data_IF_507882705080
#
_entry.id   IF_507882705080
#
_cell.length_a   1.000
_cell.length_b   1.000
_cell.length_c   1.000
_cell.angle_alpha   90.00
_cell.angle_beta   90.00
_cell.angle_gamma   90.00
#
_symmetry.space_group_name_H-M   'P 1'
#
loop_
_entity.id
_entity.type
_entity.pdbx_description
1 polymer ?
#
# COMPACT_ATOMS: atom_id res chain seq x y z
N UNK A 1 -12.13 -16.84 -22.33
CA UNK A 1 -13.21 -17.17 -21.54
C UNK A 1 -14.09 -16.26 -20.68
N UNK A 2 -13.21 -15.35 -20.22
CA UNK A 2 -14.51 -14.21 -19.51
C UNK A 2 -15.26 -13.05 -20.50
N UNK A 3 -15.19 -13.21 -21.57
CA UNK A 3 -16.22 -12.58 -21.82
C UNK A 3 -17.63 -13.21 -22.54
N UNK A 4 -17.47 -14.43 -22.58
CA UNK A 4 -17.92 -15.64 -23.17
C UNK A 4 -19.43 -15.66 -22.11
N UNK A 5 -18.78 -15.44 -20.30
CA UNK A 5 -19.58 -15.08 -19.50
C UNK A 5 -20.34 -14.19 -19.26
N UNK A 6 -19.64 -12.74 -20.21
CA UNK A 6 -20.65 -11.42 -20.08
C UNK A 6 -21.46 -11.68 -20.75
N UNK A 7 -21.29 -11.76 -22.33
CA UNK A 7 -22.17 -11.97 -23.45
C UNK A 7 -23.13 -12.84 -23.06
N UNK A 8 -23.33 -13.90 -22.20
CA UNK A 8 -24.12 -15.18 -22.00
C UNK A 8 -25.45 -14.32 -21.15
N UNK A 9 -24.56 -13.23 -19.95
CA UNK A 9 -25.38 -12.43 -19.01
C UNK A 9 -26.52 -11.46 -20.01
N UNK A 10 -25.95 -10.82 -20.61
CA UNK A 10 -25.88 -9.86 -21.68
C UNK A 10 -27.12 -10.46 -22.38
N UNK A 11 -27.33 -11.39 -22.86
CA UNK A 11 -28.39 -12.20 -23.69
C UNK A 11 -29.68 -12.70 -22.84
N UNK A 12 -29.14 -12.62 -21.75
CA UNK A 12 -30.36 -13.31 -20.68
C UNK A 12 -31.13 -12.00 -19.90
N UNK A 13 -30.51 -11.11 -20.53
CA UNK A 13 -30.98 -9.97 -19.34
C UNK A 13 -31.84 -9.06 -20.79
N UNK A 14 -31.14 -9.40 -21.86
CA UNK A 14 -32.05 -8.87 -23.10
C UNK A 14 -33.12 -10.17 -23.41
N UNK A 15 -33.30 -11.30 -23.18
CA UNK A 15 -34.12 -12.14 -23.23
C UNK A 15 -35.48 -11.95 -22.14
N UNK A 16 -34.76 -11.50 -21.13
CA UNK A 16 -35.75 -11.44 -19.83
C UNK A 16 -36.41 -9.66 -20.18
N UNK A 17 -35.73 -8.79 -20.23
CA UNK A 17 -36.43 -7.48 -21.05
C UNK A 17 -37.24 -7.63 -22.09
N UNK A 18 -36.93 -8.79 -23.17
CA UNK A 18 -37.92 -8.81 -24.20
C UNK A 18 -39.53 -9.49 -23.61
N UNK A 19 -39.58 -10.73 -22.70
CA UNK A 19 -40.11 -11.08 -22.20
C UNK A 19 -41.54 -10.18 -21.18
N UNK A 20 -40.33 -9.36 -20.52
CA UNK A 20 -41.08 -8.65 -19.85
C UNK A 20 -41.87 -7.45 -20.38
N UNK A 21 -41.12 -6.88 -21.41
CA UNK A 21 -42.17 -5.94 -22.43
C UNK A 21 -43.55 -7.04 -22.98
N UNK A 22 -43.06 -7.79 -23.30
CA UNK A 22 -44.37 -8.83 -24.27
C UNK A 22 -45.54 -8.88 -23.54
N UNK A 23 -45.12 -9.21 -21.95
CA UNK A 23 -45.93 -9.36 -21.34
C UNK A 23 -46.54 -8.68 -20.55
N UNK A 24 -46.24 -7.15 -20.53
CA UNK A 24 -46.68 -6.14 -20.56
C UNK A 24 -47.69 -5.53 -21.53
N UNK A 25 -47.10 -5.71 -22.78
CA UNK A 25 -48.13 -5.67 -23.92
C UNK A 25 -49.34 -6.17 -23.72
N UNK A 26 -49.24 -7.52 -23.68
CA UNK A 26 -50.40 -8.15 -23.41
C UNK A 26 -51.17 -7.85 -22.39
N UNK A 27 -51.12 -7.30 -21.08
CA UNK A 27 -51.96 -7.39 -20.79
C UNK A 27 -52.60 -5.92 -20.25
N UNK A 28 -51.78 -5.01 -21.17
CA UNK A 28 -52.68 -3.87 -21.56
C UNK A 28 -53.58 -4.17 -22.53
N UNK A 29 -53.70 -5.10 -22.97
CA UNK A 29 -54.89 -5.34 -24.33
C UNK A 29 -55.58 -6.18 -23.76
N UNK A 30 -55.41 -7.35 -22.93
CA UNK A 30 -56.55 -7.79 -21.92
C UNK A 30 -57.05 -6.35 -20.60
N UNK A 31 -56.37 -5.79 -20.23
CA UNK A 31 -57.04 -4.36 -19.62
C UNK A 31 -58.05 -3.94 -20.27
N UNK A 32 -57.70 -3.47 -21.61
CA UNK A 32 -58.26 -2.85 -22.64
C UNK A 32 -59.90 -3.51 -23.00
N UNK A 33 -59.35 -4.94 -23.04
CA UNK A 33 -60.54 -5.90 -23.19
C UNK A 33 -61.98 -5.70 -22.62
N UNK A 34 -61.50 -6.44 -20.92
CA UNK A 34 -62.08 -5.91 -19.71
C UNK A 34 -62.94 -4.61 -20.00
N UNK A 35 -62.22 -3.05 -20.17
CA UNK A 35 -62.85 -2.06 -19.81
C UNK A 35 -64.14 -1.73 -21.23
N UNK A 36 -63.66 -2.95 -22.51
CA UNK A 36 -64.84 -2.69 -23.38
C UNK A 36 -65.88 -3.97 -23.41
N UNK A 37 -65.25 -4.59 -22.92
CA UNK A 37 -66.58 -5.75 -21.95
C UNK A 37 -67.91 -5.21 -20.67
N UNK A 38 -67.21 -4.54 -20.30
CA UNK A 38 -67.83 -3.85 -19.05
C UNK A 38 -68.45 -3.24 -19.51
N UNK A 39 -68.07 -1.52 -20.56
CA UNK A 39 -69.28 -0.72 -21.43
C UNK A 39 -69.92 -1.28 -22.06
N UNK A 40 -69.80 -2.45 -22.83
CA UNK A 40 -70.44 -3.14 -23.76
C UNK A 40 -71.78 -3.94 -23.35
N UNK A 41 -71.67 -3.94 -21.69
CA UNK A 41 -72.82 -4.61 -21.06
C UNK A 41 -73.21 -6.57 -21.36
N UNK A 42 -71.72 -6.57 -21.54
CA UNK A 42 -71.88 -8.24 -21.20
C UNK A 42 -70.80 -8.47 -20.41
N UNK A 43 -71.03 -8.38 -18.83
CA UNK A 43 -70.11 -8.68 -17.67
C UNK A 43 -70.41 -9.65 -17.25
N UNK A 44 -71.29 -10.89 -17.10
CA UNK A 44 -71.39 -11.61 -16.44
C UNK A 44 -70.63 -13.13 -17.32
N UNK A 45 -70.35 -13.57 -18.68
CA UNK A 45 -69.79 -14.41 -18.88
C UNK A 45 -68.06 -14.08 -19.26
N UNK A 46 -67.52 -13.03 -20.02
CA UNK A 46 -66.09 -12.34 -20.61
C UNK A 46 -65.59 -12.29 -19.59
N UNK A 47 -66.07 -11.75 -18.74
CA UNK A 47 -65.28 -10.48 -17.80
C UNK A 47 -65.03 -10.91 -16.76
N UNK A 48 -65.25 -12.40 -15.86
CA UNK A 48 -64.26 -12.82 -14.80
C UNK A 48 -63.09 -13.77 -15.50
N UNK A 49 -63.12 -14.59 -17.29
CA UNK A 49 -62.62 -14.67 -18.02
C UNK A 49 -61.12 -14.12 -17.77
N UNK A 50 -61.55 -13.01 -18.61
CA UNK A 50 -60.35 -11.55 -18.57
C UNK A 50 -59.68 -11.23 -17.43
N UNK A 51 -60.54 -11.11 -16.30
CA UNK A 51 -59.22 -11.11 -14.94
C UNK A 51 -59.09 -11.99 -14.66
N UNK A 52 -59.29 -13.18 -14.66
CA UNK A 52 -58.35 -14.34 -14.11
C UNK A 52 -56.95 -14.17 -15.03
N UNK A 53 -57.36 -14.32 -16.22
CA UNK A 53 -56.20 -14.15 -17.28
C UNK A 53 -54.91 -13.02 -17.06
N UNK A 54 -55.67 -11.94 -16.80
CA UNK A 54 -55.11 -10.67 -16.18
C UNK A 54 -54.49 -11.19 -14.98
N UNK A 55 -55.21 -11.77 -13.97
CA UNK A 55 -54.40 -11.45 -12.51
C UNK A 55 -52.86 -12.99 -13.17
N UNK A 56 -53.25 -14.21 -13.43
CA UNK A 56 -52.47 -14.86 -13.83
C UNK A 56 -50.97 -13.96 -14.56
N UNK A 57 -51.26 -13.61 -16.23
CA UNK A 57 -50.03 -12.68 -16.09
C UNK A 57 -49.80 -11.52 -15.46
N UNK A 58 -50.24 -11.16 -14.24
CA UNK A 58 -49.55 -10.28 -13.40
C UNK A 58 -48.73 -11.22 -12.63
N UNK A 59 -49.10 -12.18 -12.27
CA UNK A 59 -48.37 -13.65 -11.49
C UNK A 59 -46.81 -13.26 -12.25
N UNK A 60 -46.75 -14.08 -13.61
CA UNK A 60 -45.92 -14.16 -14.80
C UNK A 60 -45.11 -13.01 -14.92
N UNK A 61 -45.53 -11.60 -15.01
CA UNK A 61 -44.75 -10.33 -15.16
C UNK A 61 -44.65 -10.09 -14.00
N UNK A 62 -44.44 -10.49 -12.44
CA UNK A 62 -43.55 -10.25 -11.26
C UNK A 62 -42.44 -11.29 -11.45
N UNK A 63 -42.75 -12.29 -11.53
CA UNK A 63 -41.62 -13.16 -11.33
C UNK A 63 -40.47 -12.72 -12.76
N UNK A 64 -41.02 -12.57 -13.91
CA UNK A 64 -40.09 -11.80 -15.41
C UNK A 64 -39.33 -10.40 -14.56
N UNK A 65 -40.12 -9.58 -13.96
CA UNK A 65 -39.42 -8.52 -13.22
C UNK A 65 -38.29 -8.19 -12.24
N UNK A 66 -39.00 -9.80 -11.44
CA UNK A 66 -37.63 -9.90 -9.92
C UNK A 66 -36.66 -10.99 -10.77
N UNK A 67 -36.83 -11.07 -12.01
CA UNK A 67 -35.42 -12.27 -12.70
C UNK A 67 -34.45 -11.00 -13.58
N UNK A 68 -35.42 -9.89 -14.20
CA UNK A 68 -34.99 -9.02 -14.83
C UNK A 68 -34.02 -7.93 -13.96
N UNK A 69 -34.41 -7.88 -13.06
CA UNK A 69 -34.05 -6.83 -11.61
C UNK A 69 -32.51 -7.63 -11.34
N UNK A 70 -32.37 -9.02 -10.79
CA UNK A 70 -31.17 -9.47 -10.79
C UNK A 70 -30.57 -9.74 -11.43
N UNK A 71 -30.68 -9.80 -13.12
CA UNK A 71 -29.88 -10.07 -13.75
C UNK A 71 -28.88 -8.73 -14.68
N UNK A 72 -29.82 -7.40 -14.12
CA UNK A 72 -29.50 -6.21 -14.57
C UNK A 72 -28.68 -5.78 -13.32
N UNK A 73 -29.21 -5.75 -12.06
CA UNK A 73 -28.17 -6.04 -11.28
C UNK A 73 -26.65 -6.31 -11.10
N UNK A 74 -27.00 -7.56 -11.38
CA UNK A 74 -25.60 -8.87 -11.75
C UNK A 74 -24.72 -7.99 -13.10
N UNK A 75 -25.34 -7.09 -13.71
CA UNK A 75 -24.54 -6.96 -14.84
C UNK A 75 -23.97 -5.73 -14.88
N UNK A 76 -24.84 -4.43 -13.82
CA UNK A 76 -24.01 -3.62 -13.41
C UNK A 76 -23.03 -3.81 -12.39
N UNK A 77 -23.10 -4.56 -11.66
CA UNK A 77 -21.90 -4.95 -10.83
C UNK A 77 -20.71 -5.86 -11.22
N UNK A 78 -21.03 -6.32 -12.09
CA UNK A 78 -19.68 -6.73 -12.82
C UNK A 78 -19.12 -6.14 -14.26
N UNK A 79 -19.90 -5.16 -14.77
CA UNK A 79 -19.21 -3.55 -14.75
C UNK A 79 -19.01 -2.73 -13.84
N UNK A 80 -18.90 -2.34 -13.19
CA UNK A 80 -18.71 -1.94 -12.25
C UNK A 80 -16.81 -2.24 -10.93
N UNK A 81 -16.93 -3.76 -11.23
CA UNK A 81 -16.02 -4.21 -10.56
C UNK A 81 -14.32 -4.70 -11.61
N UNK A 82 -15.59 -4.65 -13.07
CA UNK A 82 -14.58 -5.35 -13.78
C UNK A 82 -13.85 -3.96 -14.79
N UNK A 83 -14.52 -3.03 -14.55
CA UNK A 83 -14.17 -1.91 -15.77
C UNK A 83 -14.09 -0.42 -14.73
N UNK A 84 -15.25 -0.21 -13.40
CA UNK A 84 -14.68 1.22 -12.73
C UNK A 84 -14.35 1.00 -11.54
N UNK A 85 -13.92 -0.05 -11.00
CA UNK A 85 -13.19 0.10 -9.78
C UNK A 85 -11.67 0.21 -10.15
N UNK A 86 -11.45 -0.68 -11.26
CA UNK A 86 -9.57 -0.27 -11.94
C UNK A 86 -9.90 0.76 -12.48
N UNK A 87 -10.46 1.88 -13.06
CA UNK A 87 -10.52 2.64 -13.37
C UNK A 87 -10.24 3.82 -12.51
N UNK A 88 -11.36 3.62 -11.38
CA UNK A 88 -11.29 4.46 -9.91
C UNK A 88 -9.59 4.40 -9.46
N UNK A 89 -9.22 3.16 -9.09
CA UNK A 89 -8.07 2.82 -8.55
C UNK A 89 -6.84 3.13 -9.18
N UNK A 90 -6.73 3.34 -10.62
CA UNK A 90 -5.60 4.01 -11.29
C UNK A 90 -5.82 5.81 -11.01
N UNK A 91 -6.96 5.83 -11.48
CA UNK A 91 -7.00 7.72 -11.19
C UNK A 91 -6.66 8.10 -9.69
N UNK A 92 -7.20 7.46 -8.60
CA UNK A 92 -7.13 7.54 -7.39
C UNK A 92 -5.53 7.60 -6.73
N UNK A 93 -4.70 6.22 -6.98
CA UNK A 93 -3.72 6.08 -7.38
C UNK A 93 -2.94 7.36 -8.16
N UNK A 94 -2.84 7.71 -9.14
CA UNK A 94 -2.59 8.45 -10.24
C UNK A 94 -2.73 10.47 -9.31
N UNK A 95 -3.72 10.19 -8.86
CA UNK A 95 -3.97 11.99 -7.67
C UNK A 95 -3.30 11.81 -6.67
N UNK A 96 -2.71 10.61 -5.88
CA UNK A 96 -2.24 10.92 -4.83
C UNK A 96 -1.03 10.86 -4.87
N UNK A 97 -0.24 9.92 -5.77
CA UNK A 97 1.28 9.57 -6.28
C UNK A 97 2.23 10.40 -7.30
N UNK A 98 1.10 11.11 -8.21
CA UNK A 98 2.00 11.99 -8.95
C UNK A 98 2.13 13.67 -8.45
N UNK A 99 1.37 13.63 -8.08
CA UNK A 99 1.99 14.91 -7.75
C UNK A 99 3.15 15.30 -6.76
N UNK A 100 3.49 14.25 -6.12
CA UNK A 100 4.72 14.33 -5.47
C UNK A 100 6.43 13.54 -6.37
N UNK A 101 5.72 12.99 -7.27
CA UNK A 101 7.02 11.70 -8.13
C UNK A 101 7.36 12.13 -9.35
N UNK A 102 6.58 13.53 -9.81
CA UNK A 102 7.30 13.88 -11.01
C UNK A 102 8.35 14.72 -10.93
N UNK A 103 9.52 15.08 -10.31
CA UNK A 103 10.79 16.09 -10.38
C UNK A 103 11.43 14.64 -9.40
N UNK A 104 11.23 13.58 -8.40
CA UNK A 104 11.77 13.02 -7.64
C UNK A 104 11.94 11.39 -8.36
N UNK A 105 11.24 11.22 -9.36
CA UNK A 105 11.21 9.79 -10.14
C UNK A 105 12.57 10.13 -11.15
N UNK A 106 12.83 11.31 -11.85
CA UNK A 106 13.87 11.28 -12.49
C UNK A 106 15.35 11.03 -12.12
N UNK A 107 15.43 12.54 -10.66
CA UNK A 107 16.84 12.12 -10.60
C UNK A 107 16.86 11.63 -9.49
N UNK A 108 16.39 10.83 -9.05
CA UNK A 108 16.20 9.56 -8.03
C UNK A 108 16.59 7.98 -9.28
N UNK A 109 15.95 8.06 -9.91
CA UNK A 109 15.75 6.81 -11.15
C UNK A 109 17.41 7.26 -11.67
N UNK A 110 17.84 7.89 -11.81
CA UNK A 110 19.35 8.05 -12.79
C UNK A 110 20.35 8.14 -11.76
N UNK A 111 20.07 8.34 -10.29
CA UNK A 111 21.13 7.96 -8.81
C UNK A 111 21.11 5.98 -8.77
N UNK A 112 19.91 5.62 -9.02
CA UNK A 112 19.50 4.39 -8.37
C UNK A 112 20.25 3.47 -10.04
N UNK A 113 19.94 4.22 -11.17
CA UNK A 113 20.72 3.07 -12.23
C UNK A 113 22.47 3.47 -12.44
N UNK A 114 22.97 4.67 -11.88
CA UNK A 114 24.03 4.82 -11.84
C UNK A 114 24.80 3.96 -10.50
N UNK A 115 24.23 3.47 -9.67
CA UNK A 115 24.35 2.58 -8.38
C UNK A 115 24.36 1.20 -9.07
N UNK A 116 23.41 0.70 -10.01
CA UNK A 116 23.35 -0.12 -10.30
C UNK A 116 24.48 -0.87 -11.54
N UNK A 117 24.90 0.30 -12.05
CA UNK A 117 26.19 -0.10 -13.26
C UNK A 117 27.08 0.47 -12.33
N UNK A 118 27.34 0.69 -10.82
CA UNK A 118 28.88 0.55 -10.54
C UNK A 118 29.60 1.86 -10.45
N UNK A 119 28.75 2.73 -10.57
CA UNK A 119 29.34 3.89 -10.88
C UNK A 119 29.19 4.66 -9.91
N UNK A 120 29.69 4.59 -8.33
CA UNK A 120 29.22 4.76 -7.20
C UNK A 120 29.40 6.71 -7.25
N UNK A 121 30.69 6.86 -7.58
CA UNK A 121 30.47 8.51 -7.77
C UNK A 121 29.60 9.40 -8.25
N UNK A 122 29.12 8.67 -9.43
CA UNK A 122 28.43 9.17 -10.19
C UNK A 122 26.75 9.54 -9.68
N UNK A 123 26.83 8.43 -8.61
CA UNK A 123 25.15 8.22 -8.03
C UNK A 123 25.36 8.46 -7.02
N UNK A 124 26.18 9.32 -6.25
CA UNK A 124 26.28 10.11 -5.06
C UNK A 124 26.16 11.37 -5.22
N UNK A 125 26.67 12.04 -6.72
CA UNK A 125 26.18 13.43 -7.04
C UNK A 125 24.61 13.65 -7.63
N UNK A 126 24.64 12.32 -8.53
CA UNK A 126 22.76 12.69 -8.42
C UNK A 126 22.26 12.44 -6.93
N UNK A 127 22.52 11.90 -6.54
CA UNK A 127 22.04 11.67 -5.20
C UNK A 127 21.52 13.13 -4.17
N UNK A 128 22.72 13.69 -4.57
CA UNK A 128 23.29 15.32 -4.06
C UNK A 128 22.45 16.30 -4.70
N UNK A 129 21.91 16.12 -5.70
CA UNK A 129 20.91 16.46 -6.66
C UNK A 129 19.54 16.81 -6.53
N UNK A 130 19.36 15.34 -6.13
CA UNK A 130 17.86 14.67 -5.68
C UNK A 130 17.91 15.70 -4.37
N UNK A 131 18.52 15.35 -3.33
CA UNK A 131 18.66 16.32 -1.74
C UNK A 131 18.21 17.68 -2.35
N UNK A 132 18.70 18.61 -2.74
CA UNK A 132 18.86 19.81 -3.86
C UNK A 132 17.29 20.13 -3.56
N UNK A 133 16.59 19.26 -4.70
CA UNK A 133 15.53 19.46 -5.80
C UNK A 133 14.30 18.98 -4.30
N UNK A 134 14.73 18.42 -3.41
CA UNK A 134 13.64 18.14 -2.62
C UNK A 134 14.65 18.14 -1.12
N UNK A 135 14.71 18.81 -0.30
CA UNK A 135 15.66 19.31 1.17
C UNK A 135 15.10 18.15 1.94
N UNK A 136 13.59 18.22 2.12
CA UNK A 136 12.81 17.62 3.34
C UNK A 136 12.74 15.73 3.00
N UNK A 137 13.40 15.31 1.88
CA UNK A 137 13.58 14.11 1.63
C UNK A 137 15.08 13.35 2.68
N UNK A 138 14.49 12.31 3.33
CA UNK A 138 16.06 11.88 3.98
C UNK A 138 16.48 10.78 2.81
N UNK A 139 15.37 10.36 1.76
CA UNK A 139 16.08 9.13 1.04
C UNK A 139 17.43 9.30 0.32
N UNK A 140 17.94 10.22 -0.50
CA UNK A 140 18.68 10.75 -1.19
C UNK A 140 20.30 10.50 0.11
N UNK A 141 20.30 11.56 1.19
CA UNK A 141 21.28 11.34 2.12
C UNK A 141 21.27 9.90 2.63
N UNK A 142 20.13 8.93 3.09
CA UNK A 142 20.59 7.65 3.62
C UNK A 142 21.12 6.59 2.41
N UNK A 143 21.00 6.76 1.24
CA UNK A 143 21.32 5.86 -0.23
C UNK A 143 23.11 6.41 -0.04
N UNK A 144 22.90 7.94 -0.23
CA UNK A 144 24.92 8.25 -0.29
C UNK A 144 25.43 7.44 0.35
N UNK A 145 25.14 7.74 2.27
CA UNK A 145 25.98 6.99 3.44
C UNK A 145 25.98 5.67 3.41
N UNK A 146 25.10 4.80 2.85
CA UNK A 146 24.69 3.56 1.91
C UNK A 146 25.97 3.02 1.05
N UNK A 147 25.90 3.82 0.02
CA UNK A 147 27.21 3.76 -1.12
C UNK A 147 28.56 3.85 -0.60
N UNK A 148 28.69 4.57 0.42
CA UNK A 148 30.11 5.35 0.93
C UNK A 148 30.39 4.21 1.79
N UNK A 149 29.47 3.51 3.20
CA UNK A 149 29.92 2.15 3.57
C UNK A 149 30.12 0.83 3.09
N UNK A 150 28.88 0.86 2.30
CA UNK A 150 29.13 -0.67 1.59
C UNK A 150 29.68 -0.82 0.66
N UNK A 151 29.58 -0.03 -0.45
CA UNK A 151 30.50 -0.21 -1.74
C UNK A 151 31.60 0.42 -1.72
N UNK A 152 31.90 1.48 -1.26
CA UNK A 152 33.49 2.26 -1.15
C UNK A 152 34.31 2.13 0.00
N UNK A 153 33.44 1.16 0.75
CA UNK A 153 34.44 1.02 2.67
C UNK A 153 34.62 2.09 3.30
N UNK A 154 33.69 2.99 2.97
CA UNK A 154 34.17 4.66 3.72
C UNK A 154 33.03 4.83 4.76
N UNK A 155 33.56 4.27 5.96
CA UNK A 155 32.47 4.26 6.96
C UNK A 155 32.58 5.90 7.84
N UNK A 156 33.58 6.51 7.55
CA UNK A 156 33.66 7.41 7.57
C UNK A 156 33.06 9.15 7.38
N UNK A 157 32.53 8.49 5.21
CA UNK A 157 32.47 9.53 4.80
C UNK A 157 30.92 9.41 5.21
N UNK A 158 30.32 8.00 5.31
CA UNK A 158 28.76 7.92 5.63
C UNK A 158 28.64 8.45 6.67
N UNK A 159 29.28 8.17 7.85
CA UNK A 159 29.23 9.37 9.03
C UNK A 159 28.75 10.78 9.03
N UNK A 160 29.60 11.17 8.15
CA UNK A 160 29.71 13.01 7.19
C UNK A 160 28.90 13.34 7.02
N UNK A 161 28.33 12.47 6.02
CA UNK A 161 27.03 12.65 5.04
C UNK A 161 25.72 12.36 6.06
N UNK A 162 25.62 11.27 6.83
CA UNK A 162 24.38 11.49 7.63
C UNK A 162 24.42 12.81 8.84
N UNK A 163 25.62 12.94 9.55
CA UNK A 163 25.48 13.91 10.38
C UNK A 163 25.29 15.34 9.55
N UNK A 164 26.10 15.47 8.46
CA UNK A 164 25.35 17.31 7.45
C UNK A 164 23.95 16.97 7.22
N UNK A 165 23.56 15.62 6.84
CA UNK A 165 22.24 15.90 6.83
C UNK A 165 21.03 16.11 8.02
N UNK A 166 21.56 15.58 9.27
CA UNK A 166 21.09 16.25 10.11
C UNK A 166 21.14 17.59 10.47
N UNK A 167 22.33 18.30 10.85
CA UNK A 167 22.67 19.70 10.60
C UNK A 167 22.01 20.54 9.32
N UNK A 168 21.32 20.21 8.12
CA UNK A 168 21.15 20.90 7.20
C UNK A 168 20.37 21.42 7.25
N UNK A 169 19.09 21.17 7.88
CA UNK A 169 17.73 21.60 8.58
C UNK A 169 16.86 21.39 9.73
N UNK A 170 15.75 21.99 9.94
CA UNK A 170 15.06 21.07 10.70
C UNK A 170 13.99 19.92 10.07
N UNK A 171 14.26 18.81 10.43
CA UNK A 171 13.54 17.51 10.19
C UNK A 171 12.36 17.48 11.35
N UNK A 172 11.38 16.97 10.34
CA UNK A 172 10.06 16.02 11.32
C UNK A 172 10.88 14.96 11.98
N UNK A 173 9.84 14.70 13.68
CA UNK A 173 10.95 13.83 14.73
C UNK A 173 10.77 12.31 14.04
N UNK A 174 10.07 11.70 13.31
CA UNK A 174 10.43 10.58 13.00
C UNK A 174 11.52 10.91 11.78
N UNK A 175 12.31 11.93 11.16
CA UNK A 175 13.20 11.57 10.32
C UNK A 175 14.57 11.83 10.77
N UNK A 176 14.26 12.81 12.08
CA UNK A 176 15.71 13.48 12.72
C UNK A 176 15.64 12.27 13.21
N UNK A 177 14.75 11.15 14.16
CA UNK A 177 15.32 9.79 15.14
C UNK A 177 15.47 9.05 13.80
N UNK A 178 15.15 9.29 12.80
CA UNK A 178 15.82 7.74 11.77
C UNK A 178 17.50 8.47 11.28
N UNK A 179 17.59 9.74 11.12
CA UNK A 179 18.86 9.63 11.67
C UNK A 179 19.73 9.58 12.47
N UNK A 180 19.82 9.70 13.91
CA UNK A 180 20.20 9.58 15.01
C UNK A 180 19.83 8.02 15.22
N UNK A 181 19.64 7.16 14.51
CA UNK A 181 19.66 5.99 14.83
C UNK A 181 20.32 5.10 13.87
N UNK A 182 20.43 5.71 12.74
CA UNK A 182 21.86 5.86 11.71
C UNK A 182 22.92 5.84 12.21
N UNK A 183 23.18 6.94 12.55
CA UNK A 183 24.85 7.63 12.77
C UNK A 183 24.66 6.74 14.20
N UNK A 184 24.13 6.09 15.45
CA UNK A 184 24.33 5.15 16.21
C UNK A 184 25.19 4.26 16.07
N UNK A 185 23.83 3.66 14.77
CA UNK A 185 24.71 2.07 13.66
C UNK A 185 25.61 2.32 13.52
N UNK A 186 26.04 3.15 12.54
CA UNK A 186 27.45 3.52 11.80
C UNK A 186 28.73 3.52 13.23
N UNK A 187 28.70 4.23 14.08
CA UNK A 187 29.07 4.10 15.10
C UNK A 187 29.42 2.99 15.96
N UNK A 188 28.39 1.98 16.44
CA UNK A 188 28.78 1.17 16.74
C UNK A 188 29.21 -0.32 15.97
N UNK A 189 28.87 -0.65 14.55
CA UNK A 189 28.73 -1.45 14.12
C UNK A 189 30.23 -1.27 12.78
N UNK A 190 30.25 -0.37 12.64
CA UNK A 190 31.49 -0.06 11.82
C UNK A 190 33.02 0.33 12.45
N UNK A 191 32.82 1.39 13.17
CA UNK A 191 33.97 2.27 13.85
C UNK A 191 34.22 1.21 15.27
N UNK A 192 33.23 0.64 15.85
CA UNK A 192 33.50 0.08 17.19
C UNK A 192 33.35 1.02 18.16
N UNK A 193 33.16 1.97 17.68
CA UNK A 193 32.52 3.43 18.88
C UNK A 193 31.16 3.39 19.62
N UNK A 194 31.40 2.65 21.09
CA UNK A 194 30.22 2.07 21.64
C UNK A 194 29.90 3.53 22.32
N UNK A 195 30.73 4.03 22.77
CA UNK A 195 30.51 4.92 23.39
C UNK A 195 30.00 6.49 23.01
N UNK A 196 30.45 6.63 21.37
CA UNK A 196 29.26 7.42 20.75
C UNK A 196 28.06 7.12 20.67
N UNK A 197 27.78 6.19 19.64
CA UNK A 197 26.75 4.86 19.88
C UNK A 197 25.36 5.45 20.56
N UNK A 198 26.05 4.81 21.97
CA UNK A 198 25.27 5.32 23.36
C UNK A 198 24.93 6.44 23.57
N UNK A 199 25.91 7.62 23.45
CA UNK A 199 25.57 9.06 23.44
C UNK A 199 24.51 9.57 22.75
N UNK A 200 24.32 8.65 21.28
CA UNK A 200 23.50 9.00 20.57
C UNK A 200 22.18 8.49 20.71
N UNK A 201 21.92 7.68 21.01
CA UNK A 201 21.01 6.70 21.47
C UNK A 201 20.51 7.62 22.83
N UNK A 202 20.94 7.86 23.82
CA UNK A 202 20.39 8.52 24.69
C UNK A 202 20.12 10.29 24.71
N UNK A 203 20.45 10.93 23.21
CA UNK A 203 20.34 12.02 22.82
C UNK A 203 18.71 12.15 22.29
N UNK A 204 18.43 10.65 21.29
CA UNK A 204 17.20 10.63 20.86
C UNK A 204 16.01 9.90 21.99
N UNK A 205 16.20 9.50 23.34
CA UNK A 205 15.58 9.75 24.50
C UNK A 205 15.19 11.11 25.17
N UNK A 206 16.45 11.97 24.89
CA UNK A 206 16.06 13.26 25.68
C UNK A 206 15.37 14.15 24.19
N UNK A 207 15.45 14.19 23.18
CA UNK A 207 15.02 15.12 22.23
C UNK A 207 13.49 14.70 22.18
N UNK A 208 12.92 12.95 22.23
CA UNK A 208 11.56 12.98 21.74
C UNK A 208 11.60 11.97 23.00
N UNK A 209 11.11 12.40 24.17
CA UNK A 209 10.73 12.13 25.24
C UNK A 209 9.26 11.54 25.01
N UNK A 210 8.93 10.19 25.49
CA UNK A 210 7.39 9.19 25.25
C UNK A 210 6.95 9.36 24.17
N UNK A 211 7.96 9.47 23.09
CA UNK A 211 7.55 8.39 21.82
C UNK A 211 8.27 7.34 21.72
N UNK A 212 7.58 6.62 20.74
CA UNK A 212 8.45 5.04 20.50
C UNK A 212 9.82 5.03 20.49
N UNK A 213 10.30 6.34 19.70
CA UNK A 213 11.73 6.28 19.26
C UNK A 213 12.50 6.34 20.50
N UNK A 214 11.89 7.21 21.90
CA UNK A 214 13.00 7.09 22.80
C UNK A 214 12.84 5.49 23.13
N UNK A 215 11.74 4.63 23.24
CA UNK A 215 11.61 3.79 23.78
C UNK A 215 12.36 2.44 23.16
N UNK A 216 12.28 2.86 21.66
CA UNK A 216 13.44 1.90 20.72
C UNK A 216 14.87 2.15 21.00
N UNK A 217 15.29 3.37 21.12
CA UNK A 217 16.63 3.90 21.64
C UNK A 217 16.88 3.23 23.25
N UNK A 218 15.61 3.56 24.27
CA UNK A 218 15.97 2.94 25.43
C UNK A 218 16.45 0.92 25.84
N UNK A 219 15.68 0.66 24.79
CA UNK A 219 15.48 -1.27 24.08
C UNK A 219 16.97 -1.44 23.29
N UNK A 220 17.53 -0.46 22.90
CA UNK A 220 18.79 -0.60 21.91
C UNK A 220 19.77 -0.76 22.85
N UNK A 221 20.16 0.06 23.85
CA UNK A 221 20.81 0.52 25.01
C UNK A 221 20.73 -0.54 25.48
N UNK A 222 19.54 -1.46 26.34
CA UNK A 222 19.30 -1.99 26.68
C UNK A 222 20.28 -3.54 26.28
N UNK A 223 19.90 -3.49 25.02
CA UNK A 223 20.57 -4.95 24.34
C UNK A 223 22.01 -5.27 23.91
N UNK A 224 22.18 -3.14 23.80
CA UNK A 224 23.84 -3.29 23.91
C UNK A 224 24.65 -3.63 25.29
N UNK A 225 24.16 -3.52 26.54
CA UNK A 225 24.71 -3.14 27.75
C UNK A 225 24.95 -5.06 28.03
N UNK A 226 23.39 -5.73 27.51
CA UNK A 226 23.88 -6.96 27.83
C UNK A 226 24.76 -7.86 26.97
N UNK A 227 25.33 -7.17 25.30
CA UNK A 227 26.15 -7.92 25.09
C UNK A 227 27.31 -7.37 25.51
N UNK A 228 28.02 -6.34 25.80
CA UNK A 228 28.79 -6.24 26.30
C UNK A 228 28.91 -6.93 28.00
N UNK A 229 28.28 -7.05 28.86
CA UNK A 229 28.58 -7.83 29.86
C UNK A 229 28.39 -9.33 29.69
N UNK A 230 27.73 -9.73 28.38
CA UNK A 230 28.05 -11.43 27.92
C UNK A 230 29.75 -11.63 27.41
N UNK A 231 30.32 -10.10 26.90
CA UNK A 231 31.24 -10.13 25.81
C UNK A 231 32.69 -9.84 27.24
N UNK A 232 32.52 -9.59 28.00
CA UNK A 232 33.48 -9.35 29.74
C UNK A 232 33.19 -10.51 30.42
N UNK A 233 32.30 -11.46 30.37
CA UNK A 233 32.13 -12.28 31.31
C UNK A 233 32.72 -13.44 30.12
N UNK A 234 32.89 -13.25 29.03
CA UNK A 234 33.46 -14.71 28.32
C UNK A 234 34.89 -14.17 28.40
N UNK A 235 35.51 -12.93 28.01
CA UNK A 235 36.80 -12.58 28.40
C UNK A 235 37.19 -13.14 29.21
N UNK A 236 36.85 -12.66 30.68
CA UNK A 236 37.20 -13.35 32.24
C UNK A 236 37.03 -14.63 31.90
N UNK A 237 36.00 -15.82 31.20
CA UNK A 237 36.56 -17.11 31.09
C UNK A 237 37.70 -17.20 30.44
N UNK A 238 37.81 -16.71 29.80
CA UNK A 238 39.26 -17.77 28.70
C UNK A 238 40.40 -16.57 29.34
N UNK A 239 40.43 -15.87 30.14
CA UNK A 239 41.74 -15.69 30.81
C UNK A 239 41.61 -16.52 32.17
N UNK A 240 40.28 -16.87 32.80
CA UNK A 240 40.78 -18.17 33.60
C UNK A 240 41.43 -19.48 33.21
N UNK A 241 40.89 -19.57 32.01
CA UNK A 241 41.41 -20.96 31.78
C UNK A 241 42.90 -20.88 30.87
N UNK A 242 43.14 -19.83 30.53
CA UNK A 242 44.59 -19.70 29.65
C UNK A 242 45.60 -19.73 30.97
N UNK A 243 45.17 -19.29 32.28
CA UNK A 243 46.23 -19.04 33.76
C UNK A 243 45.98 -20.39 34.18
N UNK A 244 44.93 -21.35 33.74
CA UNK A 244 45.07 -22.89 34.33
C UNK A 244 45.87 -23.77 33.27
N UNK A 245 46.11 -23.22 31.79
CA UNK A 245 46.92 -24.05 30.86
C UNK A 245 47.97 -23.26 30.61
N UNK A 246 49.30 -22.73 31.06
CA UNK A 246 50.03 -22.47 30.76
C UNK A 246 51.17 -22.70 29.45
N UNK A 247 50.48 -23.95 29.26
CA UNK A 247 51.82 -25.03 28.48
C UNK A 247 51.32 -25.34 26.83
N UNK A 248 50.26 -24.47 26.41
CA UNK A 248 49.67 -25.48 24.86
C UNK A 248 50.10 -23.93 23.76
N UNK A 249 51.53 -23.25 24.86
CA UNK A 249 51.67 -22.15 23.32
C UNK A 249 53.30 -22.57 23.13
N UNK A 250 53.71 -23.52 22.19
CA UNK A 250 54.97 -24.31 21.92
C UNK A 250 54.12 -24.43 20.37
#
# INVERSE_FOLDING_TARGET
MKWLGILLLVLLAGGSWFLFDRTGKEMKEVTRQIVAAEESGDPETKVPDLKAKRDGMEGERTIEGILLTFLSAGLVGIFFVVYALPFFAQRLTHAVYDSAEMVEKDVMHTARSLMAQGEYEGAIEAFKEAAAADPLNRLPWVEIAKIQKDNLGDPAAAIATIRHALESQEWEINDAAYFLFRLAELYNDVNGDRASAVAIMNQVIEQFPGTRHSANAGHKLHEWSVADEALTAANEEAEYLARQNPGDQG
#
